data_IF_771089267712
#
_entry.id   IF_771089267712
#
_cell.length_a   1.000
_cell.length_b   1.000
_cell.length_c   1.000
_cell.angle_alpha   90.00
_cell.angle_beta   90.00
_cell.angle_gamma   90.00
#
_symmetry.space_group_name_H-M   'P 1'
#
loop_
_entity.id
_entity.type
_entity.pdbx_description
1 polymer ?
#
# COMPACT_ATOMS: atom_id res chain seq x y z
N UNK A 1 -7.62 -24.62 -7.40
CA UNK A 1 -7.23 -24.07 -6.67
C UNK A 1 -7.43 -22.63 -6.46
N UNK A 2 -8.18 -21.96 -5.72
CA UNK A 2 -8.14 -20.53 -5.48
C UNK A 2 -6.69 -19.93 -5.19
N UNK A 3 -6.26 -19.24 -6.41
CA UNK A 3 -5.45 -18.54 -6.34
C UNK A 3 -4.96 -17.40 -4.96
N UNK A 4 -3.97 -17.08 -4.47
CA UNK A 4 -3.99 -16.22 -3.14
C UNK A 4 -2.82 -15.48 -3.61
N UNK A 5 -2.91 -13.89 -3.41
CA UNK A 5 -1.76 -13.34 -3.63
C UNK A 5 -1.78 -12.19 -2.71
N UNK A 6 -0.84 -12.18 -2.37
CA UNK A 6 -0.14 -10.81 -1.15
C UNK A 6 0.20 -9.66 -2.07
N UNK A 7 -0.42 -8.35 -1.35
CA UNK A 7 -0.17 -7.29 -1.84
C UNK A 7 0.54 -6.25 -0.68
N UNK A 8 2.03 -5.24 -1.38
CA UNK A 8 2.89 -5.04 0.01
C UNK A 8 2.77 -3.76 -0.26
N UNK A 9 1.66 -3.20 0.68
CA UNK A 9 1.32 -1.83 0.08
C UNK A 9 0.18 -1.07 0.14
N UNK A 10 -0.82 -0.75 0.95
CA UNK A 10 -2.00 -0.15 0.54
C UNK A 10 -2.71 1.22 0.17
N UNK A 11 -1.07 1.74 -0.48
CA UNK A 11 -1.53 2.91 -1.18
C UNK A 11 -2.32 2.60 -2.38
N UNK A 12 -2.76 3.90 -3.35
CA UNK A 12 -3.58 3.78 -4.18
C UNK A 12 -2.84 2.55 -5.61
N UNK A 13 -1.75 1.96 -5.63
CA UNK A 13 -1.15 1.16 -6.38
C UNK A 13 -1.57 -0.47 -5.64
N UNK A 14 -1.64 -0.36 -4.61
CA UNK A 14 -2.19 -1.45 -3.64
C UNK A 14 -3.35 -2.38 -4.08
N UNK A 15 -4.73 -0.85 -3.63
CA UNK A 15 -5.97 -1.28 -3.91
C UNK A 15 -6.18 -1.11 -5.30
N UNK A 16 -6.01 -0.17 -6.38
CA UNK A 16 -5.93 -0.39 -7.98
C UNK A 16 -5.72 -2.30 -8.21
N UNK A 17 -4.55 -2.12 -7.84
CA UNK A 17 -3.83 -3.78 -8.26
C UNK A 17 -4.92 -4.71 -7.93
N UNK A 18 -5.74 -4.65 -6.18
CA UNK A 18 -6.38 -5.52 -5.79
C UNK A 18 -7.87 -5.60 -6.33
N UNK A 19 -8.45 -4.02 -6.71
CA UNK A 19 -9.69 -3.93 -7.87
C UNK A 19 -9.30 -4.77 -8.92
N UNK A 20 -8.11 -4.56 -9.83
CA UNK A 20 -8.20 -5.22 -11.18
C UNK A 20 -8.10 -6.66 -10.46
N UNK A 21 -7.37 -7.30 -9.98
CA UNK A 21 -7.21 -8.70 -9.76
C UNK A 21 -8.38 -9.24 -8.94
N UNK A 22 -9.39 -9.18 -8.15
CA UNK A 22 -10.72 -9.62 -8.03
C UNK A 22 -11.71 -9.21 -9.18
N UNK A 23 -11.32 -8.06 -10.23
CA UNK A 23 -12.17 -8.47 -11.15
C UNK A 23 -11.96 -9.55 -11.99
N UNK A 24 -10.79 -9.45 -12.33
CA UNK A 24 -10.18 -10.92 -13.52
C UNK A 24 -10.94 -11.83 -12.86
N UNK A 25 -10.43 -12.28 -11.55
CA UNK A 25 -10.52 -13.49 -10.97
C UNK A 25 -11.52 -13.85 -10.07
N UNK A 26 -12.63 -13.96 -9.85
CA UNK A 26 -13.60 -13.87 -9.02
C UNK A 26 -13.49 -14.87 -7.99
N UNK A 27 -12.63 -15.65 -7.99
CA UNK A 27 -12.44 -16.51 -7.01
C UNK A 27 -10.94 -16.56 -6.34
N UNK A 28 -9.92 -15.43 -7.00
CA UNK A 28 -8.98 -15.04 -5.86
C UNK A 28 -9.03 -14.50 -4.58
N UNK A 29 -7.84 -14.93 -3.60
CA UNK A 29 -7.86 -14.44 -2.40
C UNK A 29 -6.91 -13.32 -2.18
N UNK A 30 -7.10 -12.32 -1.75
CA UNK A 30 -5.99 -11.19 -1.73
C UNK A 30 -5.70 -10.40 -0.31
N UNK A 31 -4.71 -10.64 -0.08
CA UNK A 31 -4.55 -10.07 1.29
C UNK A 31 -2.96 -8.71 0.94
N UNK A 32 -3.84 -7.42 1.37
CA UNK A 32 -3.20 -6.27 1.49
C UNK A 32 -2.38 -6.28 2.67
N UNK A 33 -1.22 -6.42 2.62
CA UNK A 33 0.10 -5.91 4.07
C UNK A 33 0.41 -4.84 4.18
N UNK A 34 0.12 -3.57 5.21
CA UNK A 34 1.08 -2.60 4.93
C UNK A 34 1.46 -2.30 6.52
N UNK A 35 2.82 -1.65 6.35
CA UNK A 35 3.42 -1.25 7.70
C UNK A 35 2.59 -0.14 8.91
N UNK A 36 1.88 0.40 8.26
CA UNK A 36 0.93 1.75 9.15
C UNK A 36 -0.36 0.66 9.41
N UNK A 37 -0.84 1.21 10.69
CA UNK A 37 -2.44 0.28 10.92
C UNK A 37 -3.72 1.26 9.93
N UNK A 38 -3.11 2.29 9.45
CA UNK A 38 -4.01 2.79 8.93
C UNK A 38 -3.89 2.97 6.95
N UNK A 39 -4.89 2.20 6.71
CA UNK A 39 -4.70 1.96 4.83
C UNK A 39 -4.56 3.23 4.11
N UNK A 40 -4.59 3.26 2.79
CA UNK A 40 -4.49 4.41 1.79
C UNK A 40 -3.44 5.71 1.37
N UNK A 41 -2.44 4.94 2.31
CA UNK A 41 -1.11 5.58 1.82
C UNK A 41 -0.76 6.88 1.83
N UNK A 42 -0.52 7.43 0.46
CA UNK A 42 -0.43 9.02 0.65
C UNK A 42 -1.74 9.57 0.26
N UNK A 43 -3.09 9.14 -0.05
CA UNK A 43 -4.33 9.79 -0.23
C UNK A 43 -4.82 9.84 1.21
N UNK A 44 -4.27 9.43 2.29
CA UNK A 44 -4.66 9.88 3.65
C UNK A 44 -3.47 10.61 4.09
N UNK A 45 -2.20 10.05 3.92
CA UNK A 45 -0.82 11.22 4.83
C UNK A 45 -0.20 12.17 3.80
N UNK A 46 -0.12 11.89 2.54
CA UNK A 46 0.01 13.19 1.46
C UNK A 46 -0.68 14.13 1.05
N UNK A 47 -1.79 13.61 0.30
CA UNK A 47 -2.62 14.61 -0.25
C UNK A 47 -3.18 15.72 0.48
N UNK A 48 -2.80 16.87 0.74
CA UNK A 48 -3.04 18.40 1.42
C UNK A 48 -4.54 18.51 1.97
N UNK A 49 -4.57 18.52 3.46
CA UNK A 49 -5.91 18.74 3.99
C UNK A 49 -6.99 19.98 3.27
N UNK A 50 -6.73 20.34 2.21
CA UNK A 50 -7.51 21.45 1.87
C UNK A 50 -8.09 20.87 0.88
N UNK A 51 -7.36 19.92 0.31
CA UNK A 51 -7.65 19.17 -1.30
C UNK A 51 -8.38 17.61 -1.32
N UNK A 52 -9.80 18.05 -0.46
CA UNK A 52 -10.54 16.88 -0.21
C UNK A 52 -11.25 16.38 -1.56
N UNK A 53 -11.64 17.35 -2.50
CA UNK A 53 -12.16 16.08 -3.88
C UNK A 53 -10.89 15.43 -4.20
N UNK A 54 -9.25 15.83 -3.72
CA UNK A 54 -8.52 14.30 -4.28
C UNK A 54 -8.47 13.14 -2.99
N UNK A 55 -8.75 13.44 -2.38
CA UNK A 55 -9.34 12.55 -1.14
C UNK A 55 -10.24 11.44 -1.66
N UNK A 56 -11.42 11.66 -2.26
CA UNK A 56 -12.29 11.37 -2.27
C UNK A 56 -12.13 9.63 -3.12
N UNK A 57 -11.29 9.60 -4.05
CA UNK A 57 -10.81 8.51 -4.14
C UNK A 57 -10.76 7.48 -3.09
N UNK A 58 -10.36 7.71 -1.63
CA UNK A 58 -10.54 6.33 -1.12
C UNK A 58 -11.85 5.60 -1.00
N UNK A 59 -13.14 6.28 -1.43
CA UNK A 59 -14.26 5.64 -1.88
C UNK A 59 -14.24 4.40 -2.56
N UNK A 60 -13.37 4.44 -3.18
CA UNK A 60 -12.80 3.24 -4.78
C UNK A 60 -12.15 2.02 -3.59
N UNK A 61 -11.13 2.27 -2.93
CA UNK A 61 -10.37 1.64 -2.37
C UNK A 61 -11.05 1.06 -1.27
N UNK A 62 -11.88 1.79 -0.16
CA UNK A 62 -12.92 1.16 0.69
C UNK A 62 -14.18 0.02 0.09
N UNK A 63 -14.39 0.26 -0.81
CA UNK A 63 -15.68 -0.11 -1.65
C UNK A 63 -14.69 -2.38 -1.91
N UNK A 64 -13.50 -1.63 -2.70
CA UNK A 64 -12.59 -3.18 -2.61
C UNK A 64 -12.07 -3.73 -1.46
N UNK A 65 -11.94 -2.77 -0.62
CA UNK A 65 -11.36 -3.70 0.73
C UNK A 65 -12.91 -4.34 1.53
N UNK A 66 -13.88 -4.23 1.08
CA UNK A 66 -14.97 -4.95 1.46
C UNK A 66 -15.33 -5.45 0.73
N UNK A 67 -15.04 -6.48 0.13
CA UNK A 67 -14.93 -7.75 -1.05
C UNK A 67 -14.59 -8.34 0.05
N UNK A 68 -15.33 -9.87 -0.04
CA UNK A 68 -15.10 -11.06 0.70
C UNK A 68 -13.65 -11.73 0.38
N UNK A 69 -13.59 -11.41 -0.72
CA UNK A 69 -11.52 -11.60 -1.27
C UNK A 69 -10.89 -11.31 -0.96
N UNK A 70 -10.85 -9.71 -0.19
CA UNK A 70 -9.75 -8.78 0.01
C UNK A 70 -10.06 -8.41 1.72
N UNK A 71 -8.60 -8.96 2.53
CA UNK A 71 -8.47 -9.02 3.75
C UNK A 71 -7.14 -7.61 3.71
N UNK A 72 -7.40 -7.03 4.95
CA UNK A 72 -6.28 -5.41 4.98
C UNK A 72 -5.49 -6.30 6.28
N UNK A 73 -4.34 -6.49 6.26
CA UNK A 73 -3.07 -6.71 7.49
C UNK A 73 -2.61 -5.42 7.79
N UNK A 74 -2.81 -4.83 8.36
CA UNK A 74 -2.02 -3.15 8.83
C UNK A 74 -0.97 -3.97 9.90
N UNK A 75 -0.25 -2.92 10.68
CA UNK A 75 0.82 -3.11 11.45
C UNK A 75 1.69 -4.24 11.03
N UNK A 76 2.24 -4.75 9.92
CA UNK A 76 3.08 -5.40 9.28
C UNK A 76 4.07 -4.77 8.48
N UNK A 77 5.27 -4.97 8.71
CA UNK A 77 6.25 -4.43 7.79
C UNK A 77 6.87 -5.37 6.91
N UNK A 78 6.65 -5.63 6.04
CA UNK A 78 7.40 -6.51 4.92
C UNK A 78 9.37 -6.11 4.80
N UNK A 79 10.00 -6.79 5.11
CA UNK A 79 11.40 -6.44 5.17
C UNK A 79 11.87 -6.47 7.10
N UNK A 80 11.18 -6.44 7.63
CA UNK A 80 11.28 -6.32 9.01
C UNK A 80 10.59 -7.80 10.02
N UNK A 81 8.92 -7.84 9.59
CA UNK A 81 8.10 -8.69 10.60
C UNK A 81 8.07 -10.21 9.40
N UNK A 82 8.64 -9.93 8.22
CA UNK A 82 8.35 -11.03 7.20
C UNK A 82 8.78 -10.55 5.86
N UNK A 83 9.68 -11.58 5.50
CA UNK A 83 10.78 -11.16 4.12
C UNK A 83 9.64 -11.52 3.04
N UNK A 84 10.00 -11.33 1.66
CA UNK A 84 9.58 -11.21 0.50
C UNK A 84 9.64 -12.73 0.14
N UNK A 85 11.19 -13.64 0.50
CA UNK A 85 11.06 -14.88 0.07
C UNK A 85 9.90 -15.94 0.59
N UNK A 86 9.18 -15.55 2.31
CA UNK A 86 8.56 -16.15 2.54
C UNK A 86 7.66 -15.86 2.41
N UNK A 87 6.86 -14.73 1.87
CA UNK A 87 5.72 -14.17 0.98
C UNK A 87 5.81 -15.18 -0.50
N UNK A 88 6.76 -15.53 -0.94
CA UNK A 88 6.67 -16.35 -2.29
C UNK A 88 6.59 -17.22 -1.72
N UNK A 89 6.44 -18.24 -0.73
CA UNK A 89 6.47 -19.69 -0.25
C UNK A 89 4.99 -19.88 0.03
N UNK A 90 4.32 -18.32 0.90
CA UNK A 90 2.86 -18.80 1.08
C UNK A 90 1.73 -18.24 0.09
N UNK A 91 2.48 -17.21 -0.81
CA UNK A 91 1.37 -16.26 -2.48
C UNK A 91 1.59 -17.26 -3.15
N UNK A 92 0.41 -17.61 -4.07
CA UNK A 92 0.95 -17.51 -5.44
C UNK A 92 1.29 -16.52 -6.33
N UNK A 93 1.36 -15.46 -5.65
CA UNK A 93 1.74 -13.88 -6.57
C UNK A 93 2.14 -12.92 -5.23
N UNK A 94 3.32 -12.45 -5.15
CA UNK A 94 3.30 -11.06 -4.16
C UNK A 94 3.65 -9.68 -5.43
N UNK A 95 2.66 -8.78 -5.16
CA UNK A 95 2.94 -7.57 -6.13
C UNK A 95 3.37 -6.37 -5.09
N UNK A 96 4.66 -6.01 -5.34
CA UNK A 96 5.04 -4.76 -4.28
C UNK A 96 4.61 -3.33 -4.89
N UNK A 97 3.98 -2.99 -4.00
CA UNK A 97 3.34 -1.40 -4.27
C UNK A 97 3.64 -0.58 -2.99
N UNK A 98 5.00 -1.03 -2.82
CA UNK A 98 5.57 0.17 -1.43
C UNK A 98 5.55 1.59 -1.80
N UNK A 99 5.21 2.26 -2.75
CA UNK A 99 5.74 3.96 -2.60
C UNK A 99 7.59 3.81 -2.52
N UNK A 100 7.84 6.09 -2.29
CA UNK A 100 8.61 5.49 -1.87
C UNK A 100 8.59 6.45 -0.59
N UNK A 101 8.90 6.28 0.44
CA UNK A 101 8.97 7.02 1.39
C UNK A 101 10.52 7.80 2.29
N UNK A 102 11.22 8.00 1.47
CA UNK A 102 12.89 8.54 1.53
C UNK A 102 12.62 9.78 0.44
N UNK A 103 13.21 11.14 1.32
CA UNK A 103 13.09 12.68 0.55
C UNK A 103 14.39 12.17 -0.26
N UNK A 104 14.46 13.08 -1.33
CA UNK A 104 15.39 13.50 -2.22
C UNK A 104 16.61 14.79 -1.70
N UNK A 105 17.58 14.46 -1.09
CA UNK A 105 18.66 15.18 -0.57
C UNK A 105 18.84 16.18 -1.70
N UNK A 106 19.21 17.31 -1.44
CA UNK A 106 19.67 18.61 -1.99
C UNK A 106 21.03 18.30 -2.59
N UNK A 107 22.25 17.98 -1.91
CA UNK A 107 23.64 17.67 -1.76
C UNK A 107 24.34 18.80 -1.81
N UNK A 108 23.93 19.89 -1.00
CA UNK A 108 24.31 21.49 -0.38
C UNK A 108 24.95 21.74 0.76
N UNK A 109 25.54 22.46 0.92
CA UNK A 109 26.10 23.01 1.96
C UNK A 109 24.92 23.58 3.03
N UNK A 110 24.27 23.36 4.41
CA UNK A 110 23.97 23.91 5.10
C UNK A 110 22.68 23.17 5.10
N UNK A 111 22.11 21.58 4.31
CA UNK A 111 20.93 21.04 3.61
C UNK A 111 20.14 20.84 5.25
N UNK A 112 21.53 20.35 6.46
CA UNK A 112 20.96 19.53 7.45
C UNK A 112 21.11 20.75 8.95
N UNK A 113 21.50 22.13 8.74
CA UNK A 113 20.87 23.13 8.93
C UNK A 113 19.75 23.14 10.16
N UNK A 114 19.53 23.47 11.61
CA UNK A 114 18.13 23.42 12.03
C UNK A 114 16.96 24.32 11.29
N UNK A 115 16.04 23.52 11.01
CA UNK A 115 14.55 24.40 9.86
C UNK A 115 14.85 23.89 8.80
N UNK A 116 15.57 23.11 8.11
CA UNK A 116 15.24 22.67 6.78
C UNK A 116 14.89 21.15 7.04
N UNK A 117 14.04 21.14 6.22
CA UNK A 117 13.28 19.45 6.60
C UNK A 117 12.96 19.23 4.40
N UNK A 118 13.21 17.68 4.85
CA UNK A 118 12.85 16.84 3.39
C UNK A 118 13.64 15.88 2.84
#
# INVERSE_FOLDING_TARGET
MTKHVAIVGSGPAGFYAAEAICKKEPEVRVDILDRLPTPYGLVRSGVAPDHQGTKNVWRVFHRTAQREQVQYVGNVEVGRDVGVPELLELYDAVVLAVGVTDDRKLGIEGEDLPGVYG
#
